data_IF_897562746071
#
_entry.id   IF_897562746071
#
_cell.length_a   1.000
_cell.length_b   1.000
_cell.length_c   1.000
_cell.angle_alpha   90.00
_cell.angle_beta   90.00
_cell.angle_gamma   90.00
#
_symmetry.space_group_name_H-M   'P 1'
#
loop_
_entity.id
_entity.type
_entity.pdbx_description
1 polymer ?
#
# COMPACT_ATOMS: atom_id res chain seq x y z
N UNK A 1 -15.95 -9.54 -33.41
CA UNK A 1 -16.11 -10.04 -32.58
C UNK A 1 -14.63 -9.86 -32.36
N UNK A 2 -13.79 -8.80 -31.87
CA UNK A 2 -12.61 -8.60 -31.67
C UNK A 2 -12.35 -7.13 -30.95
N UNK A 3 -13.08 -6.26 -31.68
CA UNK A 3 -13.37 -4.72 -30.68
C UNK A 3 -13.11 -5.09 -29.29
N UNK A 4 -14.13 -5.26 -28.76
CA UNK A 4 -14.76 -5.55 -27.42
C UNK A 4 -13.59 -6.16 -26.49
N UNK A 5 -12.77 -7.03 -26.66
CA UNK A 5 -12.04 -7.58 -26.36
C UNK A 5 -10.65 -7.28 -26.28
N UNK A 6 -10.16 -6.26 -27.05
CA UNK A 6 -9.38 -5.24 -27.28
C UNK A 6 -9.42 -4.42 -26.09
N UNK A 7 -10.35 -3.82 -25.93
CA UNK A 7 -10.98 -2.79 -25.31
C UNK A 7 -10.52 -3.17 -23.72
N UNK A 8 -11.55 -4.28 -23.38
CA UNK A 8 -10.95 -4.89 -21.92
C UNK A 8 -9.98 -5.50 -21.82
N UNK A 9 -9.33 -5.60 -22.63
CA UNK A 9 -7.90 -5.89 -22.44
C UNK A 9 -6.79 -5.00 -22.24
N UNK A 10 -7.41 -3.49 -22.75
CA UNK A 10 -6.69 -2.04 -22.44
C UNK A 10 -6.92 -2.08 -21.14
N UNK A 11 -8.51 -1.50 -20.93
CA UNK A 11 -8.81 -1.05 -19.90
C UNK A 11 -8.06 -1.93 -18.39
N UNK A 12 -8.07 -3.36 -18.38
CA UNK A 12 -7.48 -4.09 -17.11
C UNK A 12 -6.14 -4.37 -17.46
N UNK A 13 -5.13 -3.92 -18.64
CA UNK A 13 -3.82 -3.71 -18.27
C UNK A 13 -3.34 -2.07 -18.15
N UNK A 14 -4.27 -1.20 -17.81
CA UNK A 14 -4.31 0.41 -17.89
C UNK A 14 -4.51 0.29 -16.08
N UNK A 15 -5.71 -0.96 -15.74
CA UNK A 15 -6.05 -1.08 -14.28
C UNK A 15 -5.15 -1.69 -13.40
N UNK A 16 -4.44 -2.51 -14.25
CA UNK A 16 -3.03 -3.66 -13.58
C UNK A 16 -2.03 -2.63 -12.90
N UNK A 17 -1.74 -1.60 -14.80
CA UNK A 17 -0.94 -0.47 -14.32
C UNK A 17 -0.85 0.48 -12.92
N UNK A 18 -1.72 0.66 -12.48
CA UNK A 18 -2.35 1.89 -11.70
C UNK A 18 -2.01 0.64 -10.27
N UNK A 19 -2.99 -0.15 -10.17
CA UNK A 19 -2.78 -0.96 -9.02
C UNK A 19 -1.33 -1.33 -8.50
N UNK A 20 -0.14 -1.66 -9.67
CA UNK A 20 0.90 -2.01 -9.34
C UNK A 20 2.08 -0.38 -9.01
N UNK A 21 1.90 0.39 -9.49
CA UNK A 21 2.13 1.87 -9.29
C UNK A 21 1.82 1.90 -7.92
N UNK A 22 0.43 1.76 -7.76
CA UNK A 22 -0.29 2.46 -5.93
C UNK A 22 0.60 1.11 -5.17
N UNK A 23 0.59 0.01 -5.18
CA UNK A 23 1.24 -0.65 -4.51
C UNK A 23 2.94 -0.63 -4.47
N UNK A 24 3.70 -0.36 -5.39
CA UNK A 24 4.92 0.03 -5.30
C UNK A 24 4.92 1.66 -4.22
N UNK A 25 4.48 2.49 -4.86
CA UNK A 25 4.55 3.92 -4.04
C UNK A 25 3.87 3.73 -2.40
N UNK A 26 3.14 2.76 -2.68
CA UNK A 26 2.91 2.34 -0.72
C UNK A 26 3.96 1.59 -0.04
N UNK A 27 4.51 0.77 -0.96
CA UNK A 27 5.35 -0.22 -0.17
C UNK A 27 6.60 1.00 -0.03
N UNK A 28 7.07 1.35 -1.12
CA UNK A 28 8.38 2.23 -0.99
C UNK A 28 8.26 3.82 0.33
N UNK A 29 6.79 4.26 0.23
CA UNK A 29 6.22 5.62 0.95
C UNK A 29 6.34 4.77 2.58
N UNK A 30 6.00 3.39 3.16
CA UNK A 30 6.05 3.19 4.11
C UNK A 30 7.84 2.91 4.74
N UNK A 31 8.65 2.52 3.59
CA UNK A 31 10.03 2.39 4.25
C UNK A 31 9.98 0.48 4.74
N UNK A 32 8.74 -0.13 4.62
CA UNK A 32 9.09 -0.72 5.70
C UNK A 32 9.91 -2.25 4.66
N UNK A 33 10.40 -2.35 3.55
CA UNK A 33 11.49 -3.24 3.08
C UNK A 33 12.84 -2.12 3.63
N UNK A 34 13.39 -0.97 3.82
CA UNK A 34 14.51 -0.86 3.97
C UNK A 34 14.71 -1.10 5.32
N UNK A 35 13.73 -1.01 6.47
CA UNK A 35 13.96 -1.20 7.74
C UNK A 35 13.52 -2.60 8.06
N UNK A 36 13.52 -3.83 7.14
CA UNK A 36 13.68 -4.87 7.63
C UNK A 36 15.16 -5.10 6.80
N UNK A 37 15.58 -4.83 6.17
CA UNK A 37 16.61 -5.22 5.51
C UNK A 37 17.71 -4.39 6.45
N UNK A 38 17.64 -2.93 7.23
CA UNK A 38 18.44 -2.35 8.59
C UNK A 38 18.05 -3.72 9.65
N UNK A 39 17.69 -4.19 10.19
CA UNK A 39 17.08 -4.63 11.22
C UNK A 39 18.07 -6.59 11.00
N UNK A 40 17.88 -6.90 9.54
CA UNK A 40 18.42 -7.67 9.45
C UNK A 40 20.32 -7.78 9.17
N UNK A 41 20.33 -6.62 9.02
CA UNK A 41 21.50 -5.96 8.86
C UNK A 41 22.06 -6.47 7.24
N UNK A 42 21.05 -6.71 6.63
CA UNK A 42 20.77 -7.24 4.87
C UNK A 42 20.78 -6.55 3.74
N UNK A 43 21.15 -4.96 4.20
CA UNK A 43 20.77 -4.08 3.07
C UNK A 43 21.09 -4.27 1.73
N UNK A 44 22.45 -4.96 1.76
CA UNK A 44 22.84 -5.52 0.37
C UNK A 44 21.47 -6.37 -0.47
N UNK A 45 20.85 -6.91 0.25
CA UNK A 45 19.84 -7.92 -0.62
C UNK A 45 18.37 -7.08 -0.16
N UNK A 46 18.20 -5.85 -0.56
CA UNK A 46 16.95 -5.01 -0.79
C UNK A 46 16.17 -5.93 -1.84
N UNK A 47 16.81 -5.89 -3.12
CA UNK A 47 15.94 -6.45 -4.17
C UNK A 47 15.02 -7.37 -3.83
N UNK A 48 16.17 -8.43 -3.06
CA UNK A 48 15.14 -9.62 -2.90
C UNK A 48 14.06 -9.41 -1.77
N UNK A 49 14.05 -8.84 -0.84
CA UNK A 49 12.84 -8.36 -0.14
C UNK A 49 11.86 -8.16 -1.09
N UNK A 50 11.88 -7.26 -1.85
CA UNK A 50 11.29 -6.48 -3.20
C UNK A 50 10.52 -7.72 -3.71
N UNK A 51 11.32 -8.40 -4.64
CA UNK A 51 11.28 -9.81 -5.01
C UNK A 51 10.20 -10.56 -4.25
N UNK A 52 10.12 -10.88 -3.24
CA UNK A 52 9.40 -11.72 -2.49
C UNK A 52 7.97 -10.86 -2.24
N UNK A 53 7.84 -9.90 -1.86
CA UNK A 53 6.96 -9.02 -1.78
C UNK A 53 5.86 -9.23 -2.85
N UNK A 54 6.71 -9.04 -4.37
CA UNK A 54 6.09 -9.13 -5.55
C UNK A 54 5.53 -10.39 -5.50
N UNK A 55 6.21 -11.48 -5.49
CA UNK A 55 5.68 -12.64 -5.73
C UNK A 55 4.65 -13.10 -4.64
N UNK A 56 4.47 -12.29 -3.55
CA UNK A 56 3.31 -12.75 -2.90
C UNK A 56 1.99 -11.72 -2.90
N UNK A 57 2.37 -10.75 -3.82
CA UNK A 57 1.09 -9.75 -4.12
C UNK A 57 0.78 -10.72 -5.59
N UNK A 58 1.22 -11.24 -6.25
CA UNK A 58 1.56 -12.04 -7.66
C UNK A 58 0.45 -12.98 -6.93
N UNK A 59 0.91 -13.76 -6.55
CA UNK A 59 0.40 -15.08 -5.70
C UNK A 59 -0.99 -15.00 -4.83
N UNK A 60 -1.15 -13.68 -4.06
CA UNK A 60 -2.52 -13.27 -3.34
C UNK A 60 -3.34 -12.78 -4.35
N UNK A 61 -2.71 -11.91 -5.34
CA UNK A 61 -3.59 -11.25 -6.63
C UNK A 61 -4.58 -12.84 -7.55
N UNK A 62 -4.05 -13.98 -7.60
CA UNK A 62 -4.13 -14.53 -8.51
C UNK A 62 -5.20 -15.20 -7.77
N UNK A 63 -4.85 -15.90 -6.32
CA UNK A 63 -5.99 -16.12 -5.34
C UNK A 63 -7.56 -15.76 -5.38
N UNK A 64 -7.21 -14.21 -4.90
CA UNK A 64 -8.26 -12.91 -5.06
C UNK A 64 -9.52 -13.39 -6.45
N UNK A 65 -8.78 -13.04 -7.69
CA UNK A 65 -8.98 -12.52 -8.95
C UNK A 65 -9.83 -14.54 -9.43
N UNK A 66 -9.01 -15.39 -9.36
CA UNK A 66 -9.66 -16.52 -9.57
C UNK A 66 -10.70 -17.13 -8.51
N UNK A 67 -11.29 -16.67 -7.16
CA UNK A 67 -11.69 -17.61 -6.21
C UNK A 67 -11.25 -18.60 -6.07
N UNK A 68 -10.09 -18.48 -5.94
CA UNK A 68 -9.04 -19.95 -5.21
C UNK A 68 -9.47 -20.73 -3.75
N UNK A 69 -10.52 -21.31 -3.78
CA UNK A 69 -10.98 -21.92 -2.58
C UNK A 69 -10.40 -22.96 -1.72
N UNK A 70 -8.98 -21.95 -1.22
CA UNK A 70 -7.74 -23.06 -0.88
C UNK A 70 -8.57 -23.42 0.86
N UNK A 71 -9.20 -24.91 0.10
CA UNK A 71 -9.78 -25.07 1.53
C UNK A 71 -8.40 -25.79 2.77
N UNK A 72 -7.46 -24.99 2.77
CA UNK A 72 -6.24 -25.09 3.86
C UNK A 72 -7.36 -25.63 5.40
N UNK A 73 -8.59 -25.43 5.31
CA UNK A 73 -8.84 -25.84 7.07
C UNK A 73 -8.67 -24.74 8.04
N UNK A 74 -8.66 -24.54 9.19
CA UNK A 74 -8.54 -24.25 10.34
C UNK A 74 -6.94 -24.03 10.48
N UNK A 75 -6.27 -24.83 10.54
CA UNK A 75 -4.99 -24.91 10.40
C UNK A 75 -4.08 -23.59 9.67
N UNK A 76 -4.61 -23.81 8.50
CA UNK A 76 -3.93 -22.97 7.25
C UNK A 76 -4.35 -21.36 7.51
N UNK A 77 -6.12 -21.52 7.96
CA UNK A 77 -5.87 -19.92 8.26
C UNK A 77 -5.73 -18.90 9.53
N UNK A 78 -5.40 -20.15 10.67
CA UNK A 78 -4.27 -19.44 11.76
C UNK A 78 -2.64 -19.29 11.24
N UNK A 79 -2.19 -19.82 10.16
CA UNK A 79 -0.73 -19.54 9.21
C UNK A 79 -0.68 -18.51 8.68
N UNK A 80 -1.86 -18.27 8.42
CA UNK A 80 -2.16 -17.06 6.95
C UNK A 80 -1.96 -15.63 8.38
N UNK A 81 -3.48 -15.77 9.23
CA UNK A 81 -3.23 -14.93 10.40
C UNK A 81 -2.06 -14.07 10.88
N UNK A 82 -1.39 -15.17 11.14
CA UNK A 82 0.01 -15.05 11.69
C UNK A 82 0.56 -14.09 10.98
N UNK A 83 0.89 -14.39 9.28
CA UNK A 83 1.69 -13.73 8.22
C UNK A 83 0.86 -12.45 8.33
N UNK A 84 -0.58 -12.28 8.27
CA UNK A 84 -0.94 -11.03 7.95
C UNK A 84 -0.59 -10.42 9.18
N UNK A 85 -0.86 -10.76 10.63
CA UNK A 85 -0.47 -9.96 11.88
C UNK A 85 0.71 -9.63 11.64
N UNK A 86 2.23 -10.27 11.70
CA UNK A 86 3.07 -9.92 11.32
C UNK A 86 3.57 -8.47 10.08
N UNK A 87 2.59 -8.47 8.98
CA UNK A 87 2.67 -7.84 8.09
C UNK A 87 2.30 -6.59 9.06
N UNK A 88 0.73 -6.22 9.47
CA UNK A 88 0.56 -5.52 9.88
C UNK A 88 0.79 -4.97 11.34
N UNK A 89 1.43 -5.45 12.37
CA UNK A 89 2.15 -5.18 13.06
C UNK A 89 3.65 -4.33 12.40
N UNK A 90 4.11 -4.72 11.13
CA UNK A 90 5.37 -4.10 10.76
C UNK A 90 4.77 -2.39 10.24
N UNK A 91 3.34 -2.83 9.47
CA UNK A 91 2.76 -1.75 9.19
C UNK A 91 2.82 -0.73 9.91
N UNK A 92 2.34 -0.87 11.20
CA UNK A 92 1.94 0.28 12.18
C UNK A 92 2.72 0.78 12.37
N UNK A 93 4.28 0.32 13.04
CA UNK A 93 5.73 1.08 13.12
C UNK A 93 5.70 2.13 12.18
N UNK A 94 5.99 1.59 10.93
CA UNK A 94 5.91 2.12 9.90
C UNK A 94 5.42 3.17 9.87
N UNK A 95 4.29 3.34 9.45
CA UNK A 95 3.27 4.95 9.99
C UNK A 95 3.91 5.62 11.16
N UNK A 96 4.32 4.70 12.61
CA UNK A 96 4.28 6.00 12.95
C UNK A 96 5.80 6.67 13.16
N UNK A 97 6.37 6.14 12.46
CA UNK A 97 8.30 6.86 12.15
C UNK A 97 7.39 8.09 10.39
N UNK A 98 6.89 7.51 10.01
CA UNK A 98 6.41 8.76 8.87
C UNK A 98 5.73 9.34 9.45
N UNK A 99 4.77 9.71 10.15
CA UNK A 99 3.77 10.25 11.01
C UNK A 99 4.83 10.99 11.97
N UNK A 100 5.69 10.73 12.35
CA UNK A 100 6.73 11.47 13.29
C UNK A 100 7.65 12.48 12.28
N UNK A 101 8.31 11.97 11.26
CA UNK A 101 8.70 12.35 10.38
C UNK A 101 7.85 13.88 9.81
N UNK A 102 6.77 13.56 9.74
CA UNK A 102 5.79 14.43 9.52
C UNK A 102 6.03 15.60 10.45
N UNK A 103 5.73 15.22 12.14
CA UNK A 103 5.50 16.34 12.71
C UNK A 103 6.96 16.87 13.03
N UNK A 104 8.00 15.91 12.46
CA UNK A 104 9.22 17.08 12.50
C UNK A 104 9.60 18.00 11.46
N UNK A 105 9.19 17.77 10.57
CA UNK A 105 9.18 18.82 9.38
C UNK A 105 7.93 19.79 9.38
N UNK A 106 6.65 19.66 10.10
CA UNK A 106 5.90 20.52 10.57
C UNK A 106 6.76 21.59 11.73
N UNK A 107 7.21 20.95 12.73
CA UNK A 107 7.98 21.53 13.61
C UNK A 107 9.02 22.73 12.78
N UNK A 108 9.74 22.26 11.98
CA UNK A 108 11.03 22.51 11.20
C UNK A 108 10.44 23.70 9.88
N UNK A 109 9.22 23.63 9.89
CA UNK A 109 8.38 24.80 8.79
C UNK A 109 7.96 26.00 10.07
N UNK A 110 8.09 25.81 10.80
CA UNK A 110 7.26 26.44 11.88
C UNK A 110 5.54 27.11 12.18
N UNK A 111 5.26 25.43 12.06
CA UNK A 111 4.01 25.47 11.91
C UNK A 111 3.95 25.10 13.60
N UNK A 112 3.49 26.46 14.65
CA UNK A 112 3.82 26.29 15.72
C UNK A 112 2.03 26.94 15.96
N UNK A 113 1.65 27.45 15.34
CA UNK A 113 0.00 27.88 14.99
C UNK A 113 -0.36 27.31 13.90
N UNK A 114 -1.33 26.83 13.47
CA UNK A 114 -2.20 26.47 12.31
C UNK A 114 -1.89 25.33 11.59
N UNK A 115 -1.55 24.53 12.22
CA UNK A 115 -2.04 23.05 11.61
C UNK A 115 -3.85 22.51 11.69
N UNK A 116 -4.33 23.25 12.45
CA UNK A 116 -5.56 23.07 12.37
C UNK A 116 -6.10 23.78 10.83
N UNK A 117 -5.56 24.87 10.70
CA UNK A 117 -6.06 25.63 9.17
C UNK A 117 -5.62 24.30 7.67
N UNK A 118 -4.09 23.88 7.90
CA UNK A 118 -3.54 22.81 6.81
C UNK A 118 -4.70 21.84 6.88
N UNK A 119 -5.11 21.02 8.05
CA UNK A 119 -5.73 20.10 7.82
C UNK A 119 -7.52 20.35 7.68
N UNK A 120 -8.09 21.47 7.79
CA UNK A 120 -9.23 21.87 7.53
C UNK A 120 -9.43 21.81 5.89
N UNK A 121 -7.87 22.37 5.27
CA UNK A 121 -7.39 22.63 3.62
C UNK A 121 -7.40 21.34 3.23
N UNK A 122 -6.98 20.70 4.12
CA UNK A 122 -6.33 19.35 3.59
C UNK A 122 -8.17 18.17 3.50
N UNK A 123 -9.18 18.66 4.55
CA UNK A 123 -10.28 18.03 4.52
C UNK A 123 -11.28 18.73 3.55
N UNK A 124 -11.36 19.90 3.32
CA UNK A 124 -12.31 20.80 2.70
C UNK A 124 -11.72 20.14 0.70
N UNK A 125 -10.72 20.21 0.95
CA UNK A 125 -10.19 19.85 -0.66
C UNK A 125 -10.38 18.20 -0.51
N UNK A 126 -10.75 17.54 -0.08
CA UNK A 126 -11.04 15.71 0.08
C UNK A 126 -12.91 15.99 0.20
N UNK A 127 -13.55 16.53 0.86
CA UNK A 127 -14.68 16.54 0.94
C UNK A 127 -15.35 17.12 -0.48
N UNK A 128 -14.42 18.20 -1.78
CA UNK A 128 -14.89 18.56 -2.35
C UNK A 128 -14.66 17.74 -3.91
N UNK A 129 -13.22 17.31 -3.24
CA UNK A 129 -12.92 15.70 -4.20
C UNK A 129 -14.12 14.97 -4.49
N UNK A 130 -14.12 14.95 -3.37
CA UNK A 130 -15.21 13.55 -3.51
C UNK A 130 -17.06 14.01 -4.15
N UNK A 131 -17.27 14.76 -3.48
CA UNK A 131 -18.34 15.85 -4.38
C UNK A 131 -18.22 15.85 -5.58
N UNK A 132 -17.49 15.77 -6.38
CA UNK A 132 -16.62 15.89 -7.86
C UNK A 132 -16.93 15.01 -8.43
N UNK A 133 -16.39 13.74 -7.75
CA UNK A 133 -16.35 11.93 -7.56
C UNK A 133 -17.44 11.58 -8.02
N UNK A 134 -19.15 12.56 -7.12
CA UNK A 134 -20.48 11.82 -7.32
C UNK A 134 -20.85 12.46 -8.23
N UNK A 135 -21.05 14.17 -8.49
CA UNK A 135 -21.33 14.50 -9.74
C UNK A 135 -20.80 14.06 -10.66
N UNK A 136 -19.50 13.90 -11.46
CA UNK A 136 -19.49 13.02 -12.68
C UNK A 136 -19.59 11.77 -12.70
#
# INVERSE_FOLDING_TARGET
MSLGLLLTGITGLCGGAVAAAALSAFIIGLGIIPRYAGITHTGRHILLYEDFLILGCIAGNLISVYNLAIRIGNPGAAFAGLFFGIFLGSWIIALGEVVNAFAIAARHLGLKEGAGLIILSIAFGKTLGSLLQFCV
#
